data_IF_965995813787
#
_entry.id   IF_965995813787
#
_cell.length_a   1.000
_cell.length_b   1.000
_cell.length_c   1.000
_cell.angle_alpha   90.00
_cell.angle_beta   90.00
_cell.angle_gamma   90.00
#
_symmetry.space_group_name_H-M   'P 1'
#
loop_
_entity.id
_entity.type
_entity.pdbx_description
1 polymer ?
#
# COMPACT_ATOMS: atom_id res chain seq x y z
N UNK A 1 -80.91 -60.87 -9.22
CA UNK A 1 -82.32 -59.85 -9.49
C UNK A 1 -81.13 -58.63 -8.44
N UNK A 2 -80.96 -57.29 -9.26
CA UNK A 2 -80.80 -55.80 -8.69
C UNK A 2 -81.49 -54.77 -8.68
N UNK A 3 -81.46 -54.54 -7.53
CA UNK A 3 -81.66 -52.78 -7.71
C UNK A 3 -80.80 -51.50 -7.21
N UNK A 4 -80.14 -50.58 -7.64
CA UNK A 4 -80.04 -49.07 -6.90
C UNK A 4 -80.80 -48.14 -6.74
N UNK A 5 -80.38 -46.87 -6.42
CA UNK A 5 -80.10 -46.69 -5.23
C UNK A 5 -81.02 -45.94 -4.21
N UNK A 6 -80.85 -44.64 -3.85
CA UNK A 6 -80.22 -43.67 -4.18
C UNK A 6 -79.67 -43.01 -2.74
N UNK A 7 -78.80 -41.60 -2.73
CA UNK A 7 -78.65 -40.63 -2.37
C UNK A 7 -77.57 -40.00 -1.06
N UNK A 8 -76.61 -39.96 -1.35
CA UNK A 8 -75.65 -38.95 -0.43
C UNK A 8 -76.35 -37.24 -0.21
N UNK A 9 -75.98 -37.28 1.30
CA UNK A 9 -75.63 -35.54 1.13
C UNK A 9 -74.86 -35.36 3.04
N UNK A 10 -73.47 -35.03 2.27
CA UNK A 10 -73.00 -34.14 3.36
C UNK A 10 -73.29 -34.25 5.29
N UNK A 11 -71.67 -34.25 5.38
CA UNK A 11 -70.87 -33.19 5.82
C UNK A 11 -69.93 -33.90 6.82
N UNK A 12 -68.74 -33.46 6.89
CA UNK A 12 -67.83 -33.15 8.06
C UNK A 12 -66.19 -32.71 7.80
N UNK A 13 -65.50 -31.93 7.57
CA UNK A 13 -64.12 -31.58 8.42
C UNK A 13 -63.26 -30.62 7.42
N UNK A 14 -62.90 -29.65 8.14
CA UNK A 14 -62.08 -28.36 6.68
C UNK A 14 -61.09 -28.86 6.29
N UNK A 15 -60.96 -28.41 5.30
CA UNK A 15 -59.84 -28.34 3.90
C UNK A 15 -58.65 -27.73 5.04
N UNK A 16 -57.54 -29.10 5.48
CA UNK A 16 -56.56 -28.87 6.51
C UNK A 16 -55.14 -29.50 5.51
N UNK A 17 -55.06 -28.46 5.19
CA UNK A 17 -53.25 -28.61 4.14
C UNK A 17 -52.72 -29.80 3.60
N UNK A 18 -53.59 -29.71 2.50
CA UNK A 18 -52.67 -30.95 1.27
C UNK A 18 -51.45 -29.82 0.73
N UNK A 19 -50.18 -29.47 1.49
CA UNK A 19 -49.24 -29.12 1.22
C UNK A 19 -48.55 -30.05 -0.06
N UNK A 20 -49.27 -29.63 -1.32
CA UNK A 20 -48.17 -30.26 -2.51
C UNK A 20 -46.54 -29.94 -2.29
N UNK A 21 -46.26 -31.00 -1.63
CA UNK A 21 -44.33 -31.27 -1.36
C UNK A 21 -44.11 -32.81 -2.48
N UNK A 22 -43.19 -32.73 -3.27
CA UNK A 22 -42.97 -33.37 -3.81
C UNK A 22 -44.04 -33.71 -5.11
N UNK A 23 -43.22 -33.98 -6.33
CA UNK A 23 -41.94 -34.28 -6.88
C UNK A 23 -41.24 -33.33 -7.59
N UNK A 24 -40.18 -33.06 -7.00
CA UNK A 24 -38.93 -32.58 -7.42
C UNK A 24 -38.40 -34.21 -8.43
N UNK A 25 -38.30 -33.89 -9.49
CA UNK A 25 -37.50 -34.84 -10.22
C UNK A 25 -36.19 -34.95 -9.90
N UNK A 26 -36.19 -36.40 -9.13
CA UNK A 26 -34.30 -36.45 -8.99
C UNK A 26 -33.31 -36.55 -10.07
N UNK A 27 -32.72 -35.44 -10.32
CA UNK A 27 -31.37 -35.12 -11.45
C UNK A 27 -30.71 -36.45 -11.63
N UNK A 28 -31.55 -37.67 -12.29
CA UNK A 28 -30.86 -38.61 -12.80
C UNK A 28 -29.11 -38.20 -13.78
N UNK A 29 -28.44 -37.85 -13.03
CA UNK A 29 -27.15 -36.97 -13.95
C UNK A 29 -26.44 -37.87 -14.39
N UNK A 30 -26.60 -38.81 -15.29
CA UNK A 30 -25.76 -39.66 -15.68
C UNK A 30 -24.89 -38.78 -16.43
N UNK A 31 -24.05 -38.43 -15.95
CA UNK A 31 -23.05 -37.87 -16.20
C UNK A 31 -21.78 -38.29 -17.10
N UNK A 32 -22.10 -38.53 -17.93
CA UNK A 32 -21.20 -39.24 -19.31
C UNK A 32 -19.61 -38.80 -18.74
N UNK A 33 -18.95 -40.23 -18.61
CA UNK A 33 -17.52 -40.05 -18.74
C UNK A 33 -16.75 -38.84 -19.47
N UNK A 34 -17.54 -38.56 -20.31
CA UNK A 34 -16.55 -37.14 -21.29
C UNK A 34 -17.38 -35.77 -20.30
N UNK A 35 -18.64 -35.92 -19.78
CA UNK A 35 -19.09 -34.43 -19.05
C UNK A 35 -18.17 -34.53 -17.72
N UNK A 36 -17.79 -35.84 -17.14
CA UNK A 36 -16.89 -35.74 -16.06
C UNK A 36 -15.63 -35.37 -15.92
N UNK A 37 -15.21 -35.55 -17.36
CA UNK A 37 -14.09 -35.09 -17.53
C UNK A 37 -13.75 -33.52 -17.74
N UNK A 38 -14.57 -33.53 -18.64
CA UNK A 38 -14.73 -31.55 -18.85
C UNK A 38 -14.71 -30.73 -17.70
N UNK A 39 -15.82 -31.01 -17.03
CA UNK A 39 -15.98 -30.46 -15.29
C UNK A 39 -14.66 -30.44 -14.74
N UNK A 40 -14.21 -31.88 -15.22
CA UNK A 40 -12.65 -31.48 -13.91
C UNK A 40 -11.45 -30.69 -14.74
N UNK A 41 -11.68 -31.02 -16.03
CA UNK A 41 -10.66 -29.80 -16.63
C UNK A 41 -10.88 -28.37 -16.03
N UNK A 42 -12.47 -28.10 -16.06
CA UNK A 42 -13.12 -26.97 -16.03
C UNK A 42 -12.32 -26.27 -14.41
N UNK A 43 -12.44 -27.22 -13.24
CA UNK A 43 -12.15 -26.96 -12.36
C UNK A 43 -10.71 -27.13 -12.03
N UNK A 44 -9.59 -27.79 -12.84
CA UNK A 44 -8.25 -27.72 -12.99
C UNK A 44 -8.25 -25.96 -13.69
N UNK A 45 -8.87 -25.54 -14.54
CA UNK A 45 -8.60 -24.30 -15.22
C UNK A 45 -8.82 -23.22 -14.40
N UNK A 46 -9.50 -22.99 -13.74
CA UNK A 46 -9.91 -22.51 -12.52
C UNK A 46 -9.24 -22.28 -11.39
N UNK A 47 -8.75 -23.42 -10.34
CA UNK A 47 -7.73 -23.45 -9.75
C UNK A 47 -6.48 -23.12 -10.46
N UNK A 48 -5.99 -23.44 -11.59
CA UNK A 48 -4.64 -22.50 -12.23
C UNK A 48 -4.90 -21.01 -12.22
N UNK A 49 -5.88 -20.49 -12.91
CA UNK A 49 -6.37 -19.33 -13.45
C UNK A 49 -6.30 -18.32 -11.93
N UNK A 50 -6.55 -18.76 -10.59
CA UNK A 50 -5.99 -18.30 -9.13
C UNK A 50 -4.98 -18.44 -8.89
N UNK A 51 -4.26 -19.66 -9.07
CA UNK A 51 -3.09 -19.91 -8.53
C UNK A 51 -1.82 -19.44 -9.27
N UNK A 52 -2.57 -19.03 -10.79
CA UNK A 52 -0.82 -18.84 -11.55
C UNK A 52 -0.34 -17.01 -11.10
N UNK A 53 -0.95 -16.21 -10.40
CA UNK A 53 -0.61 -14.39 -10.49
C UNK A 53 0.58 -15.01 -9.20
N UNK A 54 0.13 -15.92 -8.25
CA UNK A 54 0.73 -16.22 -6.86
C UNK A 54 1.96 -17.04 -7.24
N UNK A 55 2.07 -18.06 -8.02
CA UNK A 55 3.22 -19.13 -8.56
C UNK A 55 4.19 -17.96 -9.47
N UNK A 56 3.61 -16.69 -10.10
CA UNK A 56 4.15 -16.04 -11.18
C UNK A 56 5.05 -15.07 -10.37
N UNK A 57 4.66 -14.58 -9.56
CA UNK A 57 4.89 -13.76 -8.46
C UNK A 57 5.99 -14.47 -7.80
N UNK A 58 5.91 -15.07 -6.92
CA UNK A 58 7.31 -16.02 -6.68
C UNK A 58 8.32 -16.56 -7.55
N UNK A 59 8.07 -17.08 -8.81
CA UNK A 59 8.89 -17.52 -9.99
C UNK A 59 9.62 -16.37 -10.32
N UNK A 60 9.40 -15.15 -10.40
CA UNK A 60 9.39 -13.90 -10.72
C UNK A 60 10.43 -13.01 -9.87
N UNK A 61 10.13 -13.51 -8.69
CA UNK A 61 10.94 -13.06 -7.48
C UNK A 61 12.17 -13.91 -7.55
N UNK A 62 11.73 -14.53 -7.38
CA UNK A 62 13.08 -15.90 -6.81
C UNK A 62 14.12 -16.36 -8.09
N UNK A 63 13.74 -16.58 -8.95
CA UNK A 63 13.98 -17.01 -10.45
C UNK A 63 14.48 -15.88 -11.59
N UNK A 64 13.61 -14.99 -11.66
CA UNK A 64 14.22 -14.12 -12.70
C UNK A 64 14.41 -12.94 -12.04
N UNK A 65 15.02 -12.78 -10.52
CA UNK A 65 15.57 -11.51 -10.08
C UNK A 65 15.59 -10.13 -10.75
N UNK A 66 14.42 -8.99 -10.60
CA UNK A 66 14.74 -8.29 -11.58
C UNK A 66 15.71 -7.38 -10.74
N UNK A 67 16.80 -7.71 -11.80
CA UNK A 67 18.65 -6.76 -11.03
C UNK A 67 18.17 -5.09 -10.88
N UNK A 68 17.22 -4.90 -11.47
CA UNK A 68 17.10 -3.48 -11.37
C UNK A 68 16.29 -2.70 -10.32
N UNK A 69 17.01 -2.36 -8.98
CA UNK A 69 16.91 -1.34 -8.11
C UNK A 69 16.02 0.17 -8.99
N UNK A 70 15.00 -0.06 -8.76
CA UNK A 70 14.34 1.47 -9.09
C UNK A 70 14.78 2.70 -8.09
N UNK A 71 15.75 2.13 -7.54
CA UNK A 71 15.60 3.44 -6.29
C UNK A 71 17.25 3.99 -6.92
N UNK A 72 16.75 5.58 -7.27
CA UNK A 72 17.23 6.87 -7.65
C UNK A 72 18.39 7.14 -6.93
N UNK A 73 19.21 6.40 -5.63
CA UNK A 73 19.63 6.38 -4.78
C UNK A 73 20.90 5.47 -4.81
N UNK A 74 22.30 5.62 -4.39
CA UNK A 74 23.11 4.72 -3.80
C UNK A 74 23.22 4.50 -2.55
N UNK A 75 22.93 3.59 -1.72
CA UNK A 75 23.18 3.24 -0.04
C UNK A 75 24.85 3.73 -0.17
N UNK A 76 25.75 4.30 0.48
CA UNK A 76 26.39 4.44 1.04
C UNK A 76 27.65 2.91 2.22
N UNK A 77 27.71 2.18 1.45
CA UNK A 77 28.61 1.21 1.76
C UNK A 77 30.32 1.50 1.56
N UNK A 78 30.94 1.21 3.26
CA UNK A 78 30.46 1.53 4.44
C UNK A 78 29.41 2.31 4.84
N UNK A 79 28.47 2.21 5.63
CA UNK A 79 28.17 3.60 6.87
C UNK A 79 29.62 4.39 7.85
N UNK A 80 29.73 5.64 7.02
CA UNK A 80 30.82 6.36 7.39
C UNK A 80 29.95 6.80 8.82
N UNK A 81 30.55 7.07 9.94
CA UNK A 81 30.34 7.50 11.29
C UNK A 81 30.12 9.28 10.80
N UNK A 82 29.47 10.20 11.53
CA UNK A 82 29.54 11.65 10.99
C UNK A 82 30.84 11.92 12.35
N UNK A 83 31.22 12.82 11.43
CA UNK A 83 32.79 13.58 12.73
C UNK A 83 31.39 13.66 13.84
N UNK A 84 32.57 13.81 14.75
CA UNK A 84 32.18 14.15 16.47
C UNK A 84 31.28 15.54 16.04
N UNK A 85 29.88 15.49 16.20
CA UNK A 85 29.00 16.32 15.85
C UNK A 85 29.38 17.80 16.97
N UNK A 86 29.90 17.49 18.21
CA UNK A 86 29.97 18.61 18.96
C UNK A 86 31.44 19.52 18.79
N UNK A 87 32.22 19.09 17.77
CA UNK A 87 33.63 19.93 17.37
C UNK A 87 33.66 20.08 15.96
N UNK A 88 32.26 20.73 15.23
CA UNK A 88 32.24 21.03 14.20
C UNK A 88 30.87 22.63 14.75
N UNK A 89 31.46 23.37 14.82
CA UNK A 89 31.01 24.75 15.17
C UNK A 89 30.00 24.68 13.77
N UNK A 90 28.69 25.08 13.94
CA UNK A 90 27.08 25.47 13.79
C UNK A 90 26.54 26.29 13.77
N UNK A 91 25.86 27.25 12.86
CA UNK A 91 25.02 28.25 13.46
C UNK A 91 24.04 28.08 12.45
N UNK A 92 22.73 28.28 13.56
CA UNK A 92 21.34 28.49 12.91
C UNK A 92 21.15 29.69 11.71
N UNK A 93 20.07 30.39 11.25
CA UNK A 93 19.91 30.96 10.19
C UNK A 93 19.91 32.55 11.08
N UNK A 94 19.72 32.64 12.07
CA UNK A 94 19.99 33.62 13.22
C UNK A 94 21.23 33.75 13.54
N UNK A 95 22.76 33.06 13.22
CA UNK A 95 23.48 32.73 13.90
C UNK A 95 24.11 32.95 14.89
N UNK A 96 22.80 32.11 15.77
CA UNK A 96 22.88 31.20 17.15
C UNK A 96 23.97 30.47 17.36
N UNK A 97 24.43 29.97 17.59
CA UNK A 97 25.96 28.58 17.63
C UNK A 97 24.71 27.35 18.02
N UNK A 98 24.68 26.36 17.61
CA UNK A 98 23.78 25.22 17.78
C UNK A 98 24.74 24.20 17.97
N UNK A 99 24.34 22.87 18.90
CA UNK A 99 25.72 21.93 18.77
C UNK A 99 24.87 20.77 17.81
N UNK A 100 25.57 20.53 17.21
CA UNK A 100 24.89 19.36 16.13
C UNK A 100 24.91 18.39 16.82
N UNK A 101 24.91 17.73 18.19
CA UNK A 101 24.44 16.86 18.71
C UNK A 101 22.76 16.95 19.35
N UNK A 102 21.98 17.41 19.14
CA UNK A 102 20.77 17.91 19.27
C UNK A 102 20.19 17.17 17.97
N UNK A 103 20.59 16.90 16.30
CA UNK A 103 20.34 16.74 15.82
C UNK A 103 20.84 14.89 15.53
N UNK A 104 21.16 14.12 16.97
CA UNK A 104 21.46 12.79 17.16
C UNK A 104 20.00 11.94 17.24
N UNK A 105 20.02 11.29 16.91
CA UNK A 105 18.70 10.20 17.14
C UNK A 105 17.51 10.37 16.06
N UNK A 106 17.40 11.04 15.62
CA UNK A 106 16.20 11.48 14.51
C UNK A 106 17.01 11.47 13.27
N UNK A 107 16.12 11.00 12.30
CA UNK A 107 16.10 10.49 10.50
C UNK A 107 16.55 12.30 10.03
N UNK A 108 17.60 12.51 9.48
CA UNK A 108 17.95 13.45 9.03
C UNK A 108 18.14 13.54 7.31
N UNK A 109 17.15 14.41 6.79
CA UNK A 109 17.29 14.41 5.48
C UNK A 109 17.77 16.02 4.96
N UNK A 110 18.57 16.14 4.65
CA UNK A 110 20.06 16.89 4.46
C UNK A 110 19.76 17.41 2.85
N UNK A 111 19.72 18.31 2.68
CA UNK A 111 20.03 19.16 1.70
C UNK A 111 21.45 20.04 1.35
N UNK A 112 22.62 19.89 0.93
CA UNK A 112 23.97 20.53 0.84
C UNK A 112 23.92 21.45 -0.04
N UNK A 113 23.82 22.90 -0.11
CA UNK A 113 24.21 24.03 -1.08
C UNK A 113 24.19 25.42 -0.38
N UNK A 114 24.94 26.33 -1.44
CA UNK A 114 25.40 27.66 -0.75
C UNK A 114 24.18 28.47 -0.63
N UNK A 115 24.25 29.65 0.03
CA UNK A 115 23.56 30.65 0.30
C UNK A 115 22.68 31.49 -0.26
N UNK A 116 23.37 31.41 -1.81
CA UNK A 116 22.70 31.66 -3.01
C UNK A 116 21.50 31.20 -3.54
N UNK A 117 21.51 29.96 -3.18
CA UNK A 117 20.59 28.51 -3.05
C UNK A 117 19.84 28.74 -5.00
N UNK A 118 20.60 28.58 -6.00
CA UNK A 118 20.05 28.17 -7.18
C UNK A 118 18.73 27.52 -7.65
N UNK A 119 18.22 27.00 -8.57
CA UNK A 119 16.72 26.89 -9.09
C UNK A 119 17.06 24.89 -8.44
N UNK A 120 18.01 24.16 -8.78
CA UNK A 120 18.08 23.32 -7.94
C UNK A 120 18.18 23.05 -6.55
N UNK A 121 18.84 24.11 -5.72
CA UNK A 121 18.58 24.27 -4.35
C UNK A 121 17.05 24.33 -4.17
N UNK A 122 16.16 25.11 -4.66
CA UNK A 122 14.94 26.00 -4.10
C UNK A 122 14.37 24.93 -4.44
N UNK A 123 14.50 23.84 -5.65
CA UNK A 123 13.53 22.59 -5.66
C UNK A 123 13.94 21.22 -4.39
N UNK A 124 15.07 21.04 -4.68
CA UNK A 124 15.59 20.00 -3.51
C UNK A 124 14.59 20.66 -2.24
N UNK A 125 14.90 22.10 -1.76
CA UNK A 125 14.58 22.58 -0.59
C UNK A 125 12.98 22.02 -0.81
N UNK A 126 12.11 22.43 -1.68
CA UNK A 126 10.69 22.16 -2.00
C UNK A 126 10.40 20.81 -2.16
N UNK A 127 10.99 19.95 -2.21
CA UNK A 127 10.64 18.39 -2.58
C UNK A 127 10.86 17.81 -0.99
N UNK A 128 11.96 18.28 -0.26
CA UNK A 128 12.45 17.92 1.04
C UNK A 128 10.91 17.82 2.07
N UNK A 129 10.34 19.86 1.84
CA UNK A 129 8.96 19.52 2.73
C UNK A 129 7.61 18.93 2.54
N UNK A 130 7.36 18.90 0.68
CA UNK A 130 6.68 17.91 0.22
C UNK A 130 6.78 16.18 1.41
N UNK A 131 8.14 15.35 0.78
CA UNK A 131 8.61 14.56 1.22
C UNK A 131 7.87 14.03 2.64
N UNK A 132 8.56 15.02 3.59
CA UNK A 132 7.88 15.18 4.75
C UNK A 132 6.50 14.90 4.89
N UNK A 133 5.79 16.11 4.58
CA UNK A 133 3.92 16.05 4.85
C UNK A 133 3.33 14.94 4.66
N UNK A 134 4.17 14.07 3.50
CA UNK A 134 3.69 12.97 2.56
C UNK A 134 4.08 12.13 3.39
N UNK A 135 4.59 11.99 5.03
CA UNK A 135 4.37 11.00 5.91
C UNK A 135 3.61 11.19 6.96
N UNK A 136 2.86 12.00 6.77
CA UNK A 136 1.76 12.40 7.90
C UNK A 136 1.78 12.21 9.39
N UNK A 137 1.09 11.29 10.18
CA UNK A 137 1.67 11.01 11.14
C UNK A 137 3.75 11.01 11.90
N UNK A 138 3.88 10.20 11.42
CA UNK A 138 5.13 10.35 11.18
C UNK A 138 6.34 11.33 10.45
N UNK A 139 5.87 12.36 10.73
CA UNK A 139 6.50 13.48 9.72
C UNK A 139 7.33 14.17 10.64
N UNK A 140 7.05 14.04 12.16
CA UNK A 140 7.94 15.05 13.07
C UNK A 140 9.26 14.26 13.59
N UNK A 141 9.35 12.46 12.81
CA UNK A 141 10.70 11.42 12.94
C UNK A 141 11.57 12.34 12.09
N UNK A 142 10.86 12.60 11.28
CA UNK A 142 12.49 13.28 10.30
C UNK A 142 12.55 14.67 10.31
N UNK A 143 13.70 15.02 10.43
CA UNK A 143 14.32 16.60 10.77
C UNK A 143 14.58 16.77 9.21
N UNK A 144 14.13 18.22 8.69
CA UNK A 144 14.91 19.02 7.39
C UNK A 144 15.94 19.49 8.15
N UNK A 145 16.51 19.56 7.17
CA UNK A 145 18.26 20.12 7.60
C UNK A 145 18.54 20.51 6.32
N UNK A 146 18.68 22.19 5.96
CA UNK A 146 19.53 22.63 4.66
C UNK A 146 20.72 23.13 4.88
N UNK A 147 22.31 22.40 4.62
CA UNK A 147 23.59 22.91 5.22
C UNK A 147 24.21 23.77 4.35
N UNK A 148 24.23 25.14 4.99
CA UNK A 148 24.95 25.78 4.06
C UNK A 148 26.36 25.71 4.08
N UNK A 149 26.71 25.41 2.99
CA UNK A 149 28.51 25.68 2.64
C UNK A 149 29.18 27.03 2.25
N UNK A 150 28.40 28.13 2.19
CA UNK A 150 29.10 29.40 2.09
C UNK A 150 28.95 30.38 3.31
N UNK A 151 29.84 31.30 3.35
CA UNK A 151 29.54 31.88 4.18
C UNK A 151 28.67 33.66 3.83
N UNK A 152 28.13 33.17 2.82
CA UNK A 152 26.97 34.73 1.83
C UNK A 152 26.08 34.62 3.04
N UNK A 153 25.50 35.43 3.08
CA UNK A 153 24.31 36.46 3.63
C UNK A 153 22.72 35.37 2.92
N UNK A 154 21.58 34.69 2.94
CA UNK A 154 20.72 33.57 2.56
C UNK A 154 20.06 35.15 2.09
N UNK A 155 19.59 34.73 1.36
CA UNK A 155 18.17 35.81 0.39
C UNK A 155 17.05 36.11 1.17
N UNK A 156 16.31 37.38 1.57
CA UNK A 156 15.68 37.70 2.40
C UNK A 156 14.12 36.96 1.98
N UNK A 157 13.90 36.72 0.68
CA UNK A 157 12.77 35.89 -0.10
C UNK A 157 12.77 34.48 0.90
N UNK A 158 14.21 33.74 0.83
CA UNK A 158 14.78 32.54 0.58
C UNK A 158 14.27 32.22 1.91
N UNK A 159 15.16 33.17 3.01
CA UNK A 159 14.83 33.15 4.61
C UNK A 159 13.66 32.81 5.09
N UNK A 160 12.74 34.10 4.74
CA UNK A 160 10.99 33.96 4.76
C UNK A 160 10.41 33.05 5.03
N UNK A 161 10.75 32.00 3.37
CA UNK A 161 9.63 30.75 2.50
C UNK A 161 9.99 29.89 3.17
N UNK A 162 11.93 29.55 4.64
CA UNK A 162 11.55 28.44 5.46
C UNK A 162 11.25 28.75 6.92
N UNK A 163 11.13 30.09 7.25
CA UNK A 163 10.86 30.42 8.41
C UNK A 163 9.14 29.67 8.52
N UNK A 164 8.51 29.91 7.00
CA UNK A 164 6.75 29.94 7.06
C UNK A 164 6.71 28.55 7.85
N UNK A 165 5.63 28.24 8.23
CA UNK A 165 5.33 27.29 9.27
C UNK A 165 4.87 26.14 8.02
N UNK A 166 5.16 25.08 8.12
CA UNK A 166 4.58 24.01 7.48
C UNK A 166 3.32 23.73 6.81
#
# INVERSE_FOLDING_TARGET
MKPTPPDDPQAHGPESLTFTLHGTPAPMRDYSAAQSRRGRLMMLAILLACALPVIASYFTYYVIRPQGRTNYATLIEPQRPLPALGMVPAQDMDGRSVPLTTLKGQWLMIVVAPASCGKTCERNLFLQRQLREMMGPERDRIQKVWLVDSPEPIAPALAAALAAKP
#
